data_IF_993380047432
#
_entry.id   IF_993380047432
#
_cell.length_a   1.000
_cell.length_b   1.000
_cell.length_c   1.000
_cell.angle_alpha   90.00
_cell.angle_beta   90.00
_cell.angle_gamma   90.00
#
_symmetry.space_group_name_H-M   'P 1'
#
loop_
_entity.id
_entity.type
_entity.pdbx_description
1 polymer ?
#
# COMPACT_ATOMS: atom_id res chain seq x y z
N UNK A 1 68.85 11.62 33.38
CA UNK A 1 68.26 11.65 32.06
C UNK A 1 67.49 10.17 32.41
N UNK A 2 67.72 9.21 33.03
CA UNK A 2 66.97 7.91 33.18
C UNK A 2 64.92 8.43 33.55
N UNK A 3 64.85 9.06 34.10
CA UNK A 3 63.14 9.71 34.20
C UNK A 3 62.52 9.88 32.93
N UNK A 4 62.83 11.08 31.96
CA UNK A 4 62.74 10.48 31.19
C UNK A 4 62.59 9.81 29.49
N UNK A 5 63.96 9.17 29.81
CA UNK A 5 64.12 7.86 28.91
C UNK A 5 62.86 6.85 29.36
N UNK A 6 62.19 6.49 30.59
CA UNK A 6 61.00 5.99 30.97
C UNK A 6 59.83 6.27 30.34
N UNK A 7 59.54 7.58 30.68
CA UNK A 7 58.18 7.87 29.92
C UNK A 7 57.93 8.15 29.33
N UNK A 8 59.08 8.60 28.17
CA UNK A 8 59.00 8.27 26.37
C UNK A 8 58.28 6.82 26.47
N UNK A 9 59.03 5.76 27.06
CA UNK A 9 58.24 4.32 26.74
C UNK A 9 57.40 4.06 26.99
N UNK A 10 57.29 4.61 28.47
CA UNK A 10 55.60 4.30 28.51
C UNK A 10 54.47 4.93 27.69
N UNK A 11 54.79 6.08 27.53
CA UNK A 11 53.85 7.23 26.53
C UNK A 11 53.42 6.92 24.71
N UNK A 12 54.81 6.12 24.68
CA UNK A 12 54.65 5.14 23.79
C UNK A 12 53.72 3.99 23.53
N UNK A 13 54.29 3.01 24.56
CA UNK A 13 53.66 1.96 24.51
C UNK A 13 51.36 1.99 24.59
N UNK A 14 51.34 3.04 25.84
CA UNK A 14 49.94 3.62 25.76
C UNK A 14 49.54 3.67 24.61
N UNK A 15 49.96 4.85 23.88
CA UNK A 15 49.83 5.25 22.70
C UNK A 15 49.70 4.53 21.30
N UNK A 16 50.59 3.47 21.07
CA UNK A 16 50.54 2.45 20.18
C UNK A 16 49.45 1.35 20.71
N UNK A 17 49.10 1.00 21.67
CA UNK A 17 48.12 0.32 22.77
C UNK A 17 46.56 1.02 22.35
N UNK A 18 46.42 2.18 22.37
CA UNK A 18 45.08 2.58 21.85
C UNK A 18 45.25 3.02 20.64
N UNK A 19 46.24 3.22 19.91
CA UNK A 19 45.68 3.59 18.16
C UNK A 19 45.68 1.96 17.56
N UNK A 20 46.25 0.99 18.25
CA UNK A 20 46.12 -0.51 18.00
C UNK A 20 44.75 -0.71 18.31
N UNK A 21 43.80 -0.45 19.11
CA UNK A 21 42.36 -0.58 19.44
C UNK A 21 41.46 0.20 18.89
N UNK A 22 41.99 1.41 18.56
CA UNK A 22 41.15 2.32 17.70
C UNK A 22 40.94 1.48 16.29
N UNK A 23 41.82 1.32 15.49
CA UNK A 23 41.84 0.11 14.15
C UNK A 23 41.56 -1.01 14.31
N UNK A 24 41.18 -1.94 15.55
CA UNK A 24 40.50 -2.71 15.73
C UNK A 24 39.03 -2.57 15.85
N UNK A 25 38.47 -1.24 16.19
CA UNK A 25 37.30 -0.59 16.26
C UNK A 25 36.71 -0.55 14.65
N UNK A 26 37.50 0.32 14.06
CA UNK A 26 37.03 0.37 12.81
C UNK A 26 37.26 -0.42 11.70
N UNK A 27 37.70 -1.86 11.83
CA UNK A 27 37.75 -3.33 11.60
C UNK A 27 36.01 -3.80 12.36
N UNK A 28 35.89 -3.48 12.30
CA UNK A 28 34.50 -4.14 13.44
C UNK A 28 33.21 -3.54 12.91
N UNK A 29 33.23 -1.89 12.89
CA UNK A 29 32.49 -0.92 12.44
C UNK A 29 32.58 -1.52 10.66
N UNK A 30 33.60 -1.86 9.73
CA UNK A 30 33.79 -2.29 8.75
C UNK A 30 33.44 -3.41 8.32
N UNK A 31 33.38 -4.39 9.35
CA UNK A 31 32.49 -5.88 8.54
C UNK A 31 31.21 -5.77 9.00
N UNK A 32 30.50 -4.78 10.07
CA UNK A 32 28.71 -4.70 10.37
C UNK A 32 28.76 -4.35 9.12
N UNK A 33 29.13 -3.31 8.73
CA UNK A 33 28.52 -2.38 6.96
C UNK A 33 28.70 -2.99 6.01
N UNK A 34 29.54 -4.13 5.91
CA UNK A 34 29.90 -5.45 4.71
C UNK A 34 28.87 -6.06 5.13
N UNK A 35 28.64 -6.82 6.23
CA UNK A 35 26.99 -7.56 6.23
C UNK A 35 26.01 -6.65 5.88
N UNK A 36 25.66 -5.71 6.65
CA UNK A 36 24.32 -4.68 6.05
C UNK A 36 24.32 -4.52 4.78
N UNK A 37 25.21 -4.17 3.73
CA UNK A 37 25.65 -4.02 2.67
C UNK A 37 24.97 -5.53 1.94
N UNK A 38 25.43 -6.55 2.64
CA UNK A 38 24.88 -8.11 2.05
C UNK A 38 23.39 -7.87 2.20
N UNK A 39 23.60 -8.05 2.83
CA UNK A 39 21.86 -8.40 3.58
C UNK A 39 20.92 -7.54 2.51
N UNK A 40 21.48 -6.07 3.09
CA UNK A 40 20.34 -5.02 1.77
C UNK A 40 20.14 -5.67 0.63
N UNK A 41 21.76 -5.81 0.26
CA UNK A 41 21.82 -6.41 -1.72
C UNK A 41 20.84 -7.80 -1.95
N UNK A 42 20.72 -8.84 -0.66
CA UNK A 42 19.78 -9.85 -1.28
C UNK A 42 18.63 -9.41 -0.65
N UNK A 43 18.13 -8.66 -0.27
CA UNK A 43 16.37 -8.23 -0.31
C UNK A 43 16.37 -7.60 -1.72
N UNK A 44 17.28 -6.84 -1.87
CA UNK A 44 17.16 -6.29 -3.15
C UNK A 44 16.74 -7.08 -4.47
N UNK A 45 17.60 -7.66 -4.45
CA UNK A 45 17.38 -8.76 -5.81
C UNK A 45 16.41 -9.94 -5.18
N UNK A 46 15.81 -10.10 -4.41
CA UNK A 46 14.68 -11.25 -4.35
C UNK A 46 13.46 -10.26 -4.41
N UNK A 47 13.45 -8.84 -4.33
CA UNK A 47 12.17 -7.96 -4.20
C UNK A 47 11.76 -7.91 -5.63
N UNK A 48 13.29 -7.61 -6.49
CA UNK A 48 13.76 -7.29 -8.04
C UNK A 48 12.95 -8.30 -8.64
N UNK A 49 13.32 -9.71 -8.33
CA UNK A 49 12.77 -11.06 -8.62
C UNK A 49 11.56 -11.38 -8.47
N UNK A 50 10.70 -11.13 -7.53
CA UNK A 50 9.20 -10.72 -7.00
C UNK A 50 8.37 -9.71 -7.55
N UNK A 51 8.96 -8.73 -8.19
CA UNK A 51 8.27 -7.44 -9.33
C UNK A 51 8.77 -8.78 -11.06
N UNK A 52 9.59 -9.35 -10.92
CA UNK A 52 10.01 -9.98 -12.30
C UNK A 52 8.64 -11.02 -12.59
N UNK A 53 8.46 -11.59 -11.61
CA UNK A 53 7.47 -12.82 -11.40
C UNK A 53 5.89 -12.12 -11.53
N UNK A 54 5.96 -11.07 -11.07
CA UNK A 54 4.50 -9.95 -10.93
C UNK A 54 4.47 -9.62 -12.51
N UNK A 55 5.37 -9.49 -13.23
CA UNK A 55 5.44 -8.81 -14.27
C UNK A 55 5.03 -10.07 -15.33
N UNK A 56 6.22 -11.24 -14.86
CA UNK A 56 5.48 -12.78 -16.17
C UNK A 56 4.10 -13.39 -15.60
N UNK A 57 3.67 -12.85 -14.56
CA UNK A 57 1.98 -13.59 -14.33
C UNK A 57 1.58 -12.45 -13.91
N UNK A 58 0.56 -11.40 -14.63
CA UNK A 58 -0.21 -10.56 -13.69
C UNK A 58 -1.25 -11.05 -12.73
N UNK A 59 -1.12 -10.87 -11.68
CA UNK A 59 -1.61 -11.45 -10.10
C UNK A 59 -3.19 -12.03 -10.84
N UNK A 60 -3.55 -13.19 -10.70
CA UNK A 60 -5.17 -13.59 -11.57
C UNK A 60 -5.81 -12.55 -10.36
N UNK A 61 -6.13 -11.91 -11.69
CA UNK A 61 -7.57 -11.33 -10.82
C UNK A 61 -8.70 -11.92 -9.95
N UNK A 62 -8.56 -11.51 -8.73
CA UNK A 62 -8.92 -11.73 -8.36
C UNK A 62 -11.12 -11.83 -8.58
N UNK A 63 -11.43 -13.07 -8.94
CA UNK A 63 -12.90 -13.64 -9.50
C UNK A 63 -13.68 -12.39 -8.80
N UNK A 64 -14.10 -11.49 -10.00
CA UNK A 64 -15.00 -10.67 -8.76
C UNK A 64 -16.61 -11.00 -9.18
N UNK A 65 -16.88 -12.26 -9.62
CA UNK A 65 -17.82 -13.01 -9.45
C UNK A 65 -18.69 -12.81 -8.11
N UNK A 66 -17.93 -12.88 -7.26
CA UNK A 66 -18.29 -12.59 -5.42
C UNK A 66 -18.96 -11.26 -5.32
N UNK A 67 -18.77 -10.12 -5.71
CA UNK A 67 -18.39 -8.60 -5.22
C UNK A 67 -19.90 -7.62 -5.92
N UNK A 68 -19.78 -6.79 -5.50
CA UNK A 68 -20.34 -5.61 -5.95
C UNK A 68 -21.32 -5.94 -7.56
N UNK A 69 -20.36 -6.09 -8.52
CA UNK A 69 -20.81 -6.34 -10.04
C UNK A 69 -22.15 -7.26 -10.17
N UNK A 70 -22.08 -8.52 -9.21
CA UNK A 70 -22.96 -9.59 -8.95
C UNK A 70 -24.60 -9.15 -8.45
N UNK A 71 -24.21 -8.03 -7.42
CA UNK A 71 -25.46 -7.73 -6.81
C UNK A 71 -26.62 -7.19 -7.95
N UNK A 72 -25.52 -6.01 -8.36
CA UNK A 72 -26.67 -5.32 -9.46
C UNK A 72 -27.19 -6.36 -11.01
N UNK A 73 -26.07 -7.22 -11.48
CA UNK A 73 -26.72 -8.14 -12.00
C UNK A 73 -27.73 -9.12 -11.46
N UNK A 74 -27.85 -9.25 -10.41
CA UNK A 74 -28.83 -10.60 -10.06
C UNK A 74 -30.25 -9.62 -9.43
N UNK A 75 -30.50 -8.76 -8.79
CA UNK A 75 -31.72 -7.52 -8.89
C UNK A 75 -32.03 -6.96 -10.25
N UNK A 76 -31.40 -6.50 -10.83
CA UNK A 76 -31.46 -5.80 -12.07
C UNK A 76 -32.61 -6.37 -12.78
N UNK A 77 -32.20 -7.69 -13.44
CA UNK A 77 -33.49 -7.90 -13.93
C UNK A 77 -34.60 -8.04 -13.82
N UNK A 78 -34.80 -8.31 -12.32
CA UNK A 78 -35.97 -8.12 -11.35
C UNK A 78 -36.93 -6.69 -11.55
N UNK A 79 -35.70 -6.11 -11.05
CA UNK A 79 -36.07 -4.98 -11.27
C UNK A 79 -37.08 -4.19 -12.83
N UNK A 80 -35.88 -4.54 -13.54
CA UNK A 80 -36.61 -4.15 -14.43
C UNK A 80 -37.74 -4.65 -15.06
N UNK A 81 -38.16 -6.04 -15.31
CA UNK A 81 -39.29 -6.39 -15.15
C UNK A 81 -40.53 -5.80 -14.42
N UNK A 82 -40.27 -5.69 -13.40
CA UNK A 82 -41.22 -4.94 -12.38
C UNK A 82 -41.50 -3.91 -12.39
N UNK A 83 -40.77 -3.04 -13.15
CA UNK A 83 -40.65 -1.61 -13.58
C UNK A 83 -40.44 -0.92 -12.10
N UNK A 84 -39.54 -1.07 -11.27
CA UNK A 84 -39.93 -0.61 -9.86
C UNK A 84 -38.56 -1.25 -9.08
N UNK A 85 -37.76 -0.40 -8.38
CA UNK A 85 -36.41 -0.51 -7.99
C UNK A 85 -36.07 0.74 -7.76
N UNK A 86 -35.01 0.63 -6.53
CA UNK A 86 -34.19 1.95 -6.03
C UNK A 86 -32.86 1.36 -5.63
N UNK A 87 -32.11 1.38 -6.97
CA UNK A 87 -30.12 1.41 -6.52
C UNK A 87 -29.35 2.47 -5.41
N UNK A 88 -28.99 2.02 -4.41
CA UNK A 88 -27.84 3.92 -4.13
C UNK A 88 -26.68 2.93 -4.16
N UNK A 89 -25.76 3.66 -4.85
CA UNK A 89 -24.07 3.62 -4.95
C UNK A 89 -23.84 4.53 -4.07
N UNK A 90 -22.75 3.78 -3.21
CA UNK A 90 -22.16 4.82 -2.66
C UNK A 90 -20.46 5.39 -2.41
N UNK A 91 -20.20 6.46 -2.87
CA UNK A 91 -19.12 6.22 -3.28
C UNK A 91 -18.05 7.23 -2.42
N UNK A 92 -17.16 8.00 -2.55
CA UNK A 92 -15.94 8.89 -1.45
C UNK A 92 -15.57 9.76 -2.37
N UNK A 93 -15.38 11.07 -1.86
CA UNK A 93 -14.66 12.18 -2.21
C UNK A 93 -13.34 11.95 -3.28
N UNK A 94 -12.84 10.77 -3.23
CA UNK A 94 -11.53 9.98 -3.50
C UNK A 94 -11.96 9.82 -5.52
N UNK A 95 -13.54 9.59 -5.24
CA UNK A 95 -14.20 9.82 -6.78
C UNK A 95 -14.64 10.94 -7.56
N UNK A 96 -14.07 12.55 -6.81
CA UNK A 96 -14.24 13.54 -7.46
C UNK A 96 -12.99 14.26 -7.62
N UNK A 97 -11.98 13.81 -6.55
CA UNK A 97 -10.51 14.71 -6.75
C UNK A 97 -9.30 13.44 -6.54
N UNK A 98 -8.43 13.66 -7.19
CA UNK A 98 -7.55 12.59 -6.92
C UNK A 98 -6.88 12.66 -5.83
N UNK A 99 -6.65 11.88 -5.05
CA UNK A 99 -5.68 11.34 -3.71
C UNK A 99 -4.61 10.81 -4.15
N UNK A 100 -3.31 11.08 -4.21
CA UNK A 100 -1.65 10.83 -4.41
C UNK A 100 -1.50 9.82 -3.98
N UNK A 101 -1.79 9.73 -2.84
CA UNK A 101 -1.65 8.49 -1.45
C UNK A 101 -2.75 7.39 -1.55
N UNK A 102 -3.89 7.84 -2.11
CA UNK A 102 -4.81 6.47 -2.22
C UNK A 102 -5.22 6.22 -3.74
N UNK A 103 -4.20 5.91 -4.84
CA UNK A 103 -4.46 5.90 -6.39
C UNK A 103 -5.28 4.28 -6.55
N UNK A 104 -5.24 3.26 -5.47
CA UNK A 104 -6.12 2.40 -6.04
C UNK A 104 -7.48 2.68 -5.28
N UNK A 105 -7.93 3.23 -4.72
CA UNK A 105 -9.26 3.77 -4.13
C UNK A 105 -9.69 4.73 -5.09
N UNK A 106 -9.38 5.74 -5.19
CA UNK A 106 -10.01 6.90 -6.24
C UNK A 106 -9.62 6.49 -7.81
N UNK A 107 -9.57 5.33 -8.42
CA UNK A 107 -9.55 4.77 -9.61
C UNK A 107 -10.58 3.67 -8.96
N UNK A 108 -10.98 3.14 -8.08
CA UNK A 108 -12.12 1.93 -7.46
C UNK A 108 -13.67 3.02 -7.53
N UNK A 109 -13.22 4.14 -6.67
CA UNK A 109 -14.22 5.18 -7.40
C UNK A 109 -14.96 5.83 -8.06
N UNK A 110 -13.89 6.36 -8.88
CA UNK A 110 -14.16 6.41 -10.62
C UNK A 110 -14.70 5.15 -11.67
N UNK A 111 -14.80 4.25 -10.71
CA UNK A 111 -15.13 2.76 -11.54
C UNK A 111 -16.48 2.63 -11.32
N UNK A 112 -16.92 3.24 -10.03
CA UNK A 112 -18.44 3.34 -9.59
C UNK A 112 -19.44 4.24 -10.08
N UNK A 113 -18.58 5.53 -10.65
CA UNK A 113 -19.34 6.71 -10.81
C UNK A 113 -19.75 6.84 -12.73
N UNK A 114 -18.60 5.45 -12.94
CA UNK A 114 -18.54 5.19 -14.34
C UNK A 114 -19.59 3.98 -14.09
N UNK A 115 -19.75 3.37 -13.61
CA UNK A 115 -20.65 2.01 -13.22
C UNK A 115 -22.64 2.64 -13.74
N UNK A 116 -22.38 3.29 -12.63
CA UNK A 116 -23.66 4.04 -11.89
C UNK A 116 -23.95 5.09 -13.73
N UNK A 117 -23.61 5.32 -14.21
CA UNK A 117 -23.50 6.35 -15.71
C UNK A 117 -24.07 5.58 -16.50
N UNK A 118 -23.50 4.28 -16.40
CA UNK A 118 -23.76 3.06 -17.40
C UNK A 118 -25.05 2.45 -17.27
N UNK A 119 -25.48 2.26 -15.93
CA UNK A 119 -26.66 1.89 -16.01
C UNK A 119 -27.88 2.68 -15.54
N UNK A 120 -27.64 4.08 -15.66
CA UNK A 120 -28.74 4.94 -15.66
C UNK A 120 -28.80 5.13 -17.36
N UNK A 121 -27.74 5.28 -18.20
CA UNK A 121 -27.99 5.19 -19.59
C UNK A 121 -28.78 4.05 -20.53
N UNK A 122 -28.50 2.52 -19.37
CA UNK A 122 -29.35 1.24 -19.86
C UNK A 122 -30.28 1.49 -19.24
N UNK A 123 -30.74 1.55 -18.42
CA UNK A 123 -32.31 2.58 -18.12
C UNK A 123 -33.14 2.91 -18.76
N UNK A 124 -32.61 3.94 -19.41
CA UNK A 124 -33.46 4.87 -20.59
C UNK A 124 -33.40 4.23 -21.75
N UNK A 125 -32.19 3.64 -22.45
CA UNK A 125 -32.38 3.08 -23.24
C UNK A 125 -33.71 1.87 -23.28
N UNK A 126 -33.37 1.08 -22.00
CA UNK A 126 -34.89 0.06 -21.65
C UNK A 126 -36.03 0.80 -21.64
N UNK A 127 -36.35 2.21 -21.75
CA UNK A 127 -37.70 2.98 -21.19
C UNK A 127 -37.80 2.45 -19.93
N UNK A 128 -36.85 2.16 -18.82
CA UNK A 128 -37.25 2.05 -17.48
C UNK A 128 -37.72 3.20 -16.62
N UNK A 129 -38.75 3.73 -16.51
CA UNK A 129 -39.19 4.99 -16.06
C UNK A 129 -39.16 4.76 -13.91
N UNK A 130 -39.21 3.71 -13.71
CA UNK A 130 -39.75 3.66 -12.20
C UNK A 130 -38.30 2.86 -11.51
N UNK A 131 -37.25 2.61 -12.10
CA UNK A 131 -36.14 2.70 -11.69
C UNK A 131 -35.13 3.16 -11.38
N UNK A 132 -35.01 3.99 -10.08
CA UNK A 132 -34.20 4.95 -10.11
C UNK A 132 -32.62 4.41 -9.69
N UNK A 133 -31.70 5.48 -10.03
CA UNK A 133 -29.82 5.09 -9.11
C UNK A 133 -29.90 6.38 -8.82
N UNK A 134 -29.34 6.29 -7.57
CA UNK A 134 -28.77 7.26 -6.33
C UNK A 134 -27.14 7.08 -6.38
N UNK A 135 -26.50 8.07 -6.64
CA UNK A 135 -25.29 8.40 -6.64
C UNK A 135 -24.81 8.79 -5.20
N UNK A 136 -24.28 8.70 -4.11
CA UNK A 136 -24.38 9.10 -2.41
C UNK A 136 -22.49 9.66 -2.23
N UNK A 137 -21.89 10.53 -2.52
CA UNK A 137 -20.51 10.79 -1.93
C UNK A 137 -20.86 10.94 -0.69
N UNK A 138 -20.10 9.91 0.22
CA UNK A 138 -19.59 10.15 1.54
C UNK A 138 -18.28 10.88 1.78
N UNK A 139 -18.44 11.89 2.82
CA UNK A 139 -17.30 12.39 3.58
C UNK A 139 -17.25 11.50 4.75
N UNK A 140 -15.98 10.62 4.62
CA UNK A 140 -15.56 10.52 6.04
C UNK A 140 -14.77 11.09 6.47
N UNK A 141 -15.18 11.70 7.58
CA UNK A 141 -14.55 12.60 8.24
C UNK A 141 -14.06 11.45 9.60
N UNK A 142 -12.72 11.35 9.56
CA UNK A 142 -11.95 10.41 10.06
C UNK A 142 -13.02 9.52 11.27
N UNK A 143 -13.11 8.43 10.82
CA UNK A 143 -14.23 7.70 11.83
C UNK A 143 -13.14 7.14 12.94
N UNK A 144 -12.68 7.92 13.85
CA UNK A 144 -11.46 7.02 14.53
C UNK A 144 -11.45 5.54 14.88
N UNK A 145 -11.14 4.86 14.28
CA UNK A 145 -11.10 3.37 14.81
C UNK A 145 -11.09 3.46 16.05
N UNK A 146 -12.21 2.64 17.28
CA UNK A 146 -12.00 2.88 18.59
C UNK A 146 -10.40 1.98 18.97
N UNK A 147 -9.75 2.21 19.57
CA UNK A 147 -8.63 1.18 19.57
C UNK A 147 -8.68 -0.05 20.81
N UNK A 148 -10.28 -0.98 20.55
CA UNK A 148 -10.38 -2.10 20.95
C UNK A 148 -10.10 -3.28 19.85
N UNK A 149 -9.43 -2.85 18.88
CA UNK A 149 -9.04 -3.47 17.34
C UNK A 149 -7.52 -3.97 17.77
N UNK A 150 -6.68 -3.62 18.52
CA UNK A 150 -5.14 -3.62 18.40
C UNK A 150 -4.72 -5.18 19.82
N UNK A 151 -6.08 -6.05 20.29
CA UNK A 151 -5.98 -6.63 21.36
C UNK A 151 -6.60 -8.34 20.72
N UNK A 152 -5.90 -8.76 19.98
CA UNK A 152 -5.97 -10.15 19.28
C UNK A 152 -4.95 -10.51 18.24
#
# INVERSE_FOLDING_TARGET
MFIASQRKTVLNYDINSVLSFNMLLKLYSFVVLLVDIFWVTIIAIFATIGNFIRYLKPLPLKSVKDEVVMLINSFLPEMKEKNHGHIVALTSVAGLSQLKEYMALTAAQFGIQGLVASLLEDLRLNEITRVHVSLIHIYPFIVEQSPEFRLT
#
